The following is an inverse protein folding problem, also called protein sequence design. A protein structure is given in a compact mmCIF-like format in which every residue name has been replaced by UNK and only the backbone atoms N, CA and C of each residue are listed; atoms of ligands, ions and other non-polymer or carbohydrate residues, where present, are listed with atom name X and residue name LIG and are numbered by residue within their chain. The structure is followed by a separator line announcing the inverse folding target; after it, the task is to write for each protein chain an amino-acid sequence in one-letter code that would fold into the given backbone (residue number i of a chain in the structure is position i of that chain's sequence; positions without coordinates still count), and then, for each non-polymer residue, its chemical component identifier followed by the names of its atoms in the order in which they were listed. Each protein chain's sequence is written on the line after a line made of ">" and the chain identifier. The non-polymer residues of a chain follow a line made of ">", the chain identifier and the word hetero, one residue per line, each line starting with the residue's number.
data_IF_994695212136
#
_entry.id   IF_994695212136
#
_cell.length_a   1.000
_cell.length_b   1.000
_cell.length_c   1.000
_cell.angle_alpha   90.00
_cell.angle_beta   90.00
_cell.angle_gamma   90.00
#
_symmetry.space_group_name_H-M   'P 1'
#
loop_
_entity.id
_entity.type
_entity.pdbx_description
1 polymer ?
#
# COMPACT_ATOMS: atom_id res chain seq x y z
N UNK A 1 -32.21 -12.00 3.18
CA UNK A 1 -30.37 -11.67 2.40
C UNK A 1 -30.24 -10.11 2.73
N UNK A 2 -29.66 -9.96 4.02
CA UNK A 2 -29.73 -8.19 4.16
C UNK A 2 -28.03 -8.05 4.15
N UNK A 3 -28.17 -7.21 2.61
CA UNK A 3 -27.12 -6.37 2.06
C UNK A 3 -26.96 -5.53 3.40
N UNK A 4 -25.37 -5.15 3.45
CA UNK A 4 -25.57 -4.28 4.30
C UNK A 4 -25.01 -3.14 3.64
N UNK A 5 -25.35 -1.75 3.83
CA UNK A 5 -25.37 -0.76 2.95
C UNK A 5 -23.65 -0.11 3.22
N UNK A 6 -23.09 0.53 2.18
CA UNK A 6 -22.04 0.88 2.03
C UNK A 6 -21.75 2.16 2.85
N UNK A 7 -20.81 1.92 4.21
CA UNK A 7 -20.76 3.56 4.73
C UNK A 7 -19.89 4.36 3.95
N UNK A 8 -21.44 5.46 3.78
CA UNK A 8 -21.03 6.67 3.52
C UNK A 8 -21.05 7.69 4.55
N UNK A 9 -20.27 8.51 4.48
CA UNK A 9 -20.46 10.11 5.43
C UNK A 9 -21.53 10.57 4.50
N UNK A 10 -22.59 11.85 5.46
CA UNK A 10 -23.74 12.22 5.21
C UNK A 10 -23.68 13.28 3.73
N UNK A 11 -22.11 13.83 3.78
CA UNK A 11 -22.15 14.59 2.70
C UNK A 11 -20.23 14.64 1.96
N UNK A 12 -19.75 13.42 2.34
CA UNK A 12 -18.30 12.83 1.68
C UNK A 12 -18.46 12.05 0.33
N UNK A 13 -17.15 11.71 -0.45
CA UNK A 13 -17.52 11.10 -1.48
C UNK A 13 -16.97 9.29 -0.85
N UNK A 14 -17.78 8.46 -1.63
CA UNK A 14 -17.72 7.39 -1.10
C UNK A 14 -16.43 6.84 -0.41
N UNK A 15 -16.13 6.04 0.68
CA UNK A 15 -15.42 5.25 1.61
C UNK A 15 -14.48 4.70 0.43
N UNK A 16 -13.14 4.82 0.24
CA UNK A 16 -11.91 3.85 -1.07
C UNK A 16 -12.55 2.55 -0.52
N UNK A 17 -13.10 1.52 -1.01
CA UNK A 17 -13.05 -0.34 -0.91
C UNK A 17 -11.41 -0.17 -0.75
N UNK A 18 -11.36 -0.60 0.93
CA UNK A 18 -10.20 -1.47 1.60
C UNK A 18 -10.36 -2.58 2.35
N UNK A 19 -8.94 -3.22 1.34
CA UNK A 19 -8.94 -4.42 1.63
C UNK A 19 -7.78 -4.99 2.25
N UNK A 20 -7.81 -5.77 3.08
CA UNK A 20 -6.52 -5.88 4.10
C UNK A 20 -5.89 -7.34 3.76
N UNK A 21 -4.81 -7.78 3.54
CA UNK A 21 -4.10 -9.47 3.66
C UNK A 21 -3.10 -9.20 4.87
N UNK A 22 -2.68 -10.75 5.30
CA UNK A 22 -1.27 -11.11 5.84
C UNK A 22 -0.17 -11.80 5.02
N UNK A 23 0.52 -10.98 4.51
CA UNK A 23 1.59 -11.76 3.71
C UNK A 23 2.71 -12.39 4.32
N UNK A 24 3.12 -13.26 3.55
CA UNK A 24 4.80 -13.76 3.72
C UNK A 24 5.30 -12.93 3.07
N UNK A 25 7.12 -13.42 3.25
CA UNK A 25 8.17 -12.92 2.57
C UNK A 25 7.50 -13.22 0.97
N UNK A 26 7.37 -14.42 0.70
CA UNK A 26 7.20 -14.12 -0.79
C UNK A 26 5.89 -13.78 -1.36
N UNK A 27 4.81 -14.12 -0.62
CA UNK A 27 3.55 -12.65 -1.31
C UNK A 27 4.04 -11.67 -1.31
N UNK A 28 5.28 -10.90 -0.92
CA UNK A 28 5.50 -9.40 -1.23
C UNK A 28 6.63 -9.40 -2.02
N UNK A 29 7.23 -10.44 -2.61
CA UNK A 29 8.14 -10.55 -3.57
C UNK A 29 6.81 -11.13 -4.83
N UNK A 30 6.38 -11.79 -5.04
CA UNK A 30 5.15 -12.15 -5.98
C UNK A 30 4.48 -10.62 -6.47
N UNK A 31 3.80 -9.82 -5.29
CA UNK A 31 3.35 -8.69 -5.43
C UNK A 31 4.01 -7.78 -5.98
N UNK A 32 4.96 -7.44 -5.79
CA UNK A 32 6.35 -6.42 -6.28
C UNK A 32 6.55 -6.94 -7.75
N UNK A 33 6.75 -8.12 -8.25
CA UNK A 33 6.79 -8.85 -9.66
C UNK A 33 5.69 -8.29 -10.25
N UNK A 34 4.56 -8.40 -10.18
CA UNK A 34 3.33 -7.66 -10.42
C UNK A 34 2.94 -6.70 -10.42
N UNK A 35 3.41 -5.68 -9.43
CA UNK A 35 3.29 -4.37 -9.74
C UNK A 35 4.21 -4.12 -10.73
N UNK A 36 5.62 -4.13 -10.76
CA UNK A 36 6.53 -4.11 -11.63
C UNK A 36 5.88 -3.93 -12.83
N UNK A 37 5.71 -5.28 -13.34
CA UNK A 37 5.45 -6.02 -14.36
C UNK A 37 3.75 -5.15 -15.56
N UNK A 38 3.02 -5.40 -14.16
CA UNK A 38 1.33 -4.56 -15.03
C UNK A 38 0.93 -3.10 -14.23
N UNK A 39 1.68 -2.65 -13.75
CA UNK A 39 1.08 -1.32 -13.18
C UNK A 39 1.97 -0.33 -13.51
N UNK A 40 1.79 1.05 -13.12
CA UNK A 40 2.84 2.12 -13.22
C UNK A 40 2.72 2.32 -12.08
N UNK A 41 3.98 2.56 -11.53
CA UNK A 41 4.03 3.05 -10.27
C UNK A 41 4.40 4.33 -9.99
N UNK A 42 3.89 5.06 -9.38
CA UNK A 42 3.53 7.03 -9.34
C UNK A 42 4.63 7.22 -8.02
N UNK A 43 5.12 6.68 -6.67
CA UNK A 43 5.84 6.58 -5.87
C UNK A 43 6.02 5.98 -4.80
N UNK A 44 6.89 5.58 -4.33
CA UNK A 44 7.23 4.87 -3.00
C UNK A 44 7.46 5.75 -1.47
N UNK A 45 7.13 6.08 -0.90
CA UNK A 45 7.46 6.29 0.42
C UNK A 45 7.45 5.33 1.68
N UNK A 46 8.77 5.37 2.53
CA UNK A 46 9.20 5.18 3.74
C UNK A 46 9.04 5.74 4.86
N UNK A 47 7.94 4.30 5.50
CA UNK A 47 7.51 5.57 6.96
C UNK A 47 8.53 4.95 7.84
N UNK A 48 9.88 5.58 9.02
CA UNK A 48 10.39 5.34 9.47
C UNK A 48 10.24 5.86 11.46
N UNK A 49 9.23 5.16 12.01
CA UNK A 49 8.95 6.20 13.19
C UNK A 49 8.22 6.80 13.08
N UNK A 50 8.45 7.30 14.83
CA UNK A 50 7.64 8.76 14.88
C UNK A 50 8.27 9.88 14.30
N UNK A 51 9.54 9.82 13.87
CA UNK A 51 10.93 11.41 13.66
C UNK A 51 11.71 11.14 12.19
N UNK A 52 11.11 10.09 11.44
CA UNK A 52 11.76 9.66 10.19
C UNK A 52 11.33 10.17 9.14
N UNK A 53 10.39 11.28 8.64
CA UNK A 53 9.63 11.62 7.36
C UNK A 53 10.92 11.27 6.20
N UNK A 54 11.06 10.40 5.48
CA UNK A 54 11.97 10.33 4.64
C UNK A 54 11.91 11.41 3.76
N UNK A 55 13.13 12.28 3.98
CA UNK A 55 12.60 13.33 2.47
C UNK A 55 12.21 13.31 1.02
N UNK A 56 11.01 14.64 0.83
CA UNK A 56 10.92 13.68 -0.35
C UNK A 56 11.49 13.92 -1.92
N UNK A 57 11.47 12.65 -2.13
CA UNK A 57 12.15 11.82 -2.76
C UNK A 57 11.11 10.55 -3.35
N UNK A 58 11.19 10.06 -4.13
CA UNK A 58 10.59 8.47 -4.10
C UNK A 58 11.36 8.01 -4.28
N UNK A 59 11.30 6.84 -2.83
CA UNK A 59 12.83 5.23 -3.21
C UNK A 59 12.12 4.66 -3.86
N UNK A 60 13.20 4.12 -4.51
CA UNK A 60 12.95 2.94 -5.53
C UNK A 60 11.89 1.73 -4.73
N UNK A 61 10.70 1.13 -5.87
CA UNK A 61 10.04 0.24 -4.56
C UNK A 61 10.99 -0.67 -4.20
N UNK A 62 11.98 -1.34 -4.82
CA UNK A 62 13.10 -2.38 -4.40
C UNK A 62 13.81 -2.24 -3.38
N UNK A 63 14.17 -1.28 -3.37
CA UNK A 63 15.19 -0.31 -1.99
C UNK A 63 13.86 -0.43 -0.92
N UNK A 64 12.82 0.13 -1.37
CA UNK A 64 11.52 -0.07 0.04
C UNK A 64 11.69 -1.12 0.55
N UNK A 65 11.04 -2.35 -0.56
CA UNK A 65 11.21 -3.81 0.42
C UNK A 65 12.39 -4.37 0.38
N UNK A 66 13.33 -3.65 0.86
CA UNK A 66 14.53 -4.06 1.27
C UNK A 66 14.90 -4.19 2.55
N UNK A 67 14.36 -2.60 2.73
CA UNK A 67 14.14 -1.45 3.89
C UNK A 67 12.97 -2.42 5.09
N UNK A 68 11.91 -2.98 4.40
CA UNK A 68 10.82 -3.06 4.53
C UNK A 68 10.90 -4.99 5.40
N UNK A 69 11.94 -5.44 4.54
CA UNK A 69 12.43 -6.70 4.80
C UNK A 69 13.62 -6.84 5.92
N UNK A 70 14.52 -5.91 5.96
CA UNK A 70 15.47 -5.44 7.15
C UNK A 70 14.80 -4.87 8.68
N UNK A 71 13.86 -4.48 8.35
CA UNK A 71 12.93 -3.84 9.54
C UNK A 71 13.93 -2.64 9.64
N UNK A 72 14.58 -1.74 8.74
CA UNK A 72 14.98 -0.57 9.16
C UNK A 72 13.84 0.30 8.76
N UNK A 73 12.67 0.18 8.37
CA UNK A 73 11.54 1.02 8.17
C UNK A 73 10.41 0.28 8.69
N UNK A 74 9.56 0.61 9.08
CA UNK A 74 7.82 -0.10 10.23
C UNK A 74 7.31 -0.43 8.99
N UNK A 75 6.97 0.55 7.92
CA UNK A 75 6.04 0.36 7.01
C UNK A 75 6.55 0.92 5.29
N UNK A 76 6.18 0.36 4.40
CA UNK A 76 6.16 1.51 2.78
C UNK A 76 4.50 1.74 2.65
N UNK A 77 4.51 2.62 1.45
CA UNK A 77 3.02 2.92 1.07
C UNK A 77 3.64 3.23 -0.43
N UNK A 78 3.22 2.65 -1.56
CA UNK A 78 3.07 1.89 -2.41
C UNK A 78 2.39 2.57 -3.52
N UNK A 79 2.13 4.18 -4.70
CA UNK A 79 1.28 4.69 -5.23
C UNK A 79 1.41 3.78 -6.72
N UNK A 80 -0.14 3.76 -7.42
CA UNK A 80 0.26 2.85 -8.60
C UNK A 80 -0.96 3.11 -9.68
N UNK A 81 -0.92 3.14 -10.54
CA UNK A 81 -1.98 3.19 -11.59
C UNK A 81 -2.48 1.57 -12.08
N UNK A 82 -3.45 1.17 -11.84
CA UNK A 82 -3.73 -0.17 -12.39
C UNK A 82 -5.65 0.00 -12.65
N UNK A 83 -5.56 -0.49 -13.92
CA UNK A 83 -7.39 -0.80 -14.45
C UNK A 83 -8.22 0.53 -14.79
N UNK A 84 -7.10 1.57 -14.58
CA UNK A 84 -7.83 3.25 -14.82
C UNK A 84 -8.11 3.53 -13.33
N UNK A 85 -7.52 3.44 -12.33
CA UNK A 85 -7.81 3.91 -11.13
C UNK A 85 -6.25 4.10 -10.49
N UNK A 86 -6.24 4.92 -9.50
CA UNK A 86 -5.53 4.97 -8.54
C UNK A 86 -5.32 3.87 -7.25
N UNK A 87 -4.47 3.38 -7.15
CA UNK A 87 -4.25 2.28 -6.36
C UNK A 87 -3.15 2.48 -4.84
N UNK A 88 -3.01 2.89 -3.82
CA UNK A 88 -2.51 2.92 -2.61
C UNK A 88 -2.26 1.71 -1.56
N UNK A 89 -1.02 0.84 -1.84
CA UNK A 89 -0.71 -0.08 -0.76
C UNK A 89 0.29 0.10 0.32
N UNK A 90 -0.25 -0.17 1.50
CA UNK A 90 0.79 0.27 2.84
C UNK A 90 0.99 -1.40 3.10
N UNK A 91 2.43 -1.95 3.55
CA UNK A 91 3.22 -2.59 3.83
C UNK A 91 3.86 -2.53 5.30
N UNK A 92 2.99 -3.35 6.29
CA UNK A 92 3.83 -2.90 7.49
C UNK A 92 3.37 -3.95 8.14
N UNK A 93 4.72 -3.87 8.56
CA UNK A 93 5.74 -5.02 9.65
C UNK A 93 5.14 -5.04 10.49
N UNK A 94 4.44 -6.51 11.12
CA UNK A 94 4.09 -6.60 12.07
C UNK A 94 4.83 -7.84 12.80
N UNK A 95 4.58 -8.14 14.04
CA UNK A 95 5.28 -9.75 14.81
C UNK A 95 4.90 -10.99 14.01
N UNK A 96 4.07 -11.16 13.30
CA UNK A 96 3.24 -12.28 12.44
C UNK A 96 3.38 -12.72 11.06
N UNK A 97 4.02 -11.14 10.25
CA UNK A 97 4.02 -11.46 8.76
C UNK A 97 4.02 -9.71 8.45
N UNK A 98 3.97 -9.65 7.43
CA UNK A 98 3.44 -8.09 6.65
C UNK A 98 1.93 -8.28 6.47
N UNK A 99 1.42 -6.89 7.38
CA UNK A 99 -0.31 -6.55 7.13
C UNK A 99 0.13 -5.68 5.50
N UNK A 100 -0.74 -6.13 4.74
CA UNK A 100 -0.65 -5.01 2.96
C UNK A 100 -2.30 -4.73 3.44
N UNK A 101 -2.41 -3.46 3.23
CA UNK A 101 -3.57 -2.43 3.38
C UNK A 101 -3.66 -1.93 1.83
N UNK A 102 -4.77 -2.56 1.03
CA UNK A 102 -4.88 -1.73 -0.12
C UNK A 102 -6.20 -0.91 -0.14
N UNK A 103 -5.72 0.18 -1.09
CA UNK A 103 -6.74 1.23 -0.81
C UNK A 103 -7.25 1.75 -2.25
N UNK A 104 -8.35 1.34 -3.19
CA UNK A 104 -8.80 1.84 -4.57
C UNK A 104 -9.36 3.50 -4.11
N UNK A 105 -8.69 4.10 -4.83
CA UNK A 105 -9.20 6.00 -4.82
C UNK A 105 -9.92 6.04 -6.40
N UNK A 106 -11.03 6.44 -5.93
CA UNK A 106 -11.82 7.63 -6.99
C UNK A 106 -10.81 8.15 -8.28
N UNK A 107 -11.18 7.46 -9.67
CA UNK A 107 -10.56 8.56 -10.26
C UNK A 107 -10.74 10.46 -10.16
N UNK A 108 -9.79 10.99 -10.34
CA UNK A 108 -9.18 12.29 -10.07
C UNK A 108 -10.06 13.06 -11.03
#
# INVERSE_FOLDING_TARGET
>A
MTTSPPMQFPDGPPLPEMREALLSRDDVLALVADLQAHTRVISTLCKAGPQQQTPPGSTPLETAIERLFERTVSAIQIRYAYDGHEWTDTLLNTPTGIRMVRCQHAPV
#
